data_IF_728168837728
#
_entry.id   IF_728168837728
#
_cell.length_a   1.000
_cell.length_b   1.000
_cell.length_c   1.000
_cell.angle_alpha   90.00
_cell.angle_beta   90.00
_cell.angle_gamma   90.00
#
_symmetry.space_group_name_H-M   'P 1'
#
loop_
_entity.id
_entity.type
_entity.pdbx_description
1 polymer ?
#
# COMPACT_ATOMS: atom_id res chain seq x y z
N UNK A 1 -10.40 5.84 14.27
CA UNK A 1 -11.01 5.83 13.08
C UNK A 1 -12.01 4.25 12.56
N UNK A 2 -13.26 4.63 11.79
CA UNK A 2 -13.82 3.57 11.33
C UNK A 2 -14.24 3.38 10.41
N UNK A 3 -14.43 2.25 9.89
CA UNK A 3 -14.73 1.87 8.04
C UNK A 3 -15.22 2.90 7.52
N UNK A 4 -16.48 3.08 7.51
CA UNK A 4 -17.46 4.27 7.41
C UNK A 4 -16.29 5.46 6.99
N UNK A 5 -16.03 6.17 7.88
CA UNK A 5 -15.09 7.28 7.93
C UNK A 5 -13.88 7.02 6.80
N UNK A 6 -13.42 6.07 6.70
CA UNK A 6 -12.62 5.76 4.87
C UNK A 6 -13.25 5.74 3.82
N UNK A 7 -14.95 5.07 3.94
CA UNK A 7 -15.64 5.22 2.45
C UNK A 7 -15.67 6.66 2.52
N UNK A 8 -16.30 7.33 3.32
CA UNK A 8 -16.07 8.62 2.97
C UNK A 8 -15.09 10.07 2.72
N UNK A 9 -13.84 9.55 3.32
CA UNK A 9 -12.46 10.08 2.71
C UNK A 9 -11.99 9.80 1.46
N UNK A 10 -12.75 8.41 1.09
CA UNK A 10 -12.49 7.93 -0.56
C UNK A 10 -12.99 8.49 -1.46
N UNK A 11 -14.64 8.79 -1.23
CA UNK A 11 -15.89 9.18 -1.89
C UNK A 11 -15.81 10.91 -2.44
N UNK A 12 -14.59 11.22 -2.04
CA UNK A 12 -14.55 12.56 -1.63
C UNK A 12 -15.59 13.47 -1.04
N UNK A 13 -16.29 12.97 -0.35
CA UNK A 13 -17.26 13.64 0.38
C UNK A 13 -16.52 14.34 2.10
N UNK A 14 -15.11 13.66 2.42
CA UNK A 14 -14.51 14.56 3.46
C UNK A 14 -12.88 14.74 2.28
N UNK A 15 -12.37 15.52 2.64
CA UNK A 15 -10.87 15.84 2.34
C UNK A 15 -10.39 16.89 0.65
N UNK A 16 -9.61 16.56 0.31
CA UNK A 16 -8.83 16.98 -1.35
C UNK A 16 -8.97 16.25 -2.65
N UNK A 17 -10.03 14.82 -2.04
CA UNK A 17 -9.78 14.14 -3.16
C UNK A 17 -8.20 13.32 -3.67
N UNK A 18 -7.28 13.51 -2.50
CA UNK A 18 -5.55 12.87 -2.93
C UNK A 18 -6.17 11.56 -2.00
N UNK A 19 -7.12 11.03 -1.14
CA UNK A 19 -6.87 9.63 -0.51
C UNK A 19 -6.79 8.78 -1.40
N UNK A 20 -5.74 7.32 -0.69
CA UNK A 20 -5.90 6.67 -1.62
C UNK A 20 -7.21 5.35 -2.28
N UNK A 21 -6.90 5.12 -2.90
CA UNK A 21 -7.63 4.74 -3.68
C UNK A 21 -7.92 3.07 -3.45
N UNK A 22 -7.89 2.31 -3.29
CA UNK A 22 -8.59 0.84 -2.95
C UNK A 22 -7.71 -0.19 -4.38
N UNK A 23 -6.65 -0.68 -3.68
CA UNK A 23 -6.02 -1.64 -4.91
C UNK A 23 -6.65 -2.98 -5.39
N UNK A 24 -7.99 -3.39 -5.03
CA UNK A 24 -8.77 -4.45 -5.16
C UNK A 24 -10.32 -3.82 -5.05
N UNK A 25 -11.05 -3.27 -5.98
CA UNK A 25 -12.64 -3.56 -6.26
C UNK A 25 -13.18 -4.92 -5.89
N UNK A 26 -12.99 -5.71 -4.80
CA UNK A 26 -13.96 -6.93 -5.24
C UNK A 26 -15.37 -6.42 -5.30
N UNK A 27 -16.10 -7.06 -6.24
CA UNK A 27 -17.37 -7.17 -6.50
C UNK A 27 -17.87 -7.50 -5.01
N UNK A 28 -18.50 -5.97 -4.63
CA UNK A 28 -18.64 -6.46 -3.44
C UNK A 28 -18.39 -5.08 -2.39
N UNK A 29 -19.62 -4.89 -1.36
CA UNK A 29 -19.44 -4.06 -0.15
C UNK A 29 -17.91 -3.54 0.33
N UNK A 30 -16.88 -3.98 0.32
CA UNK A 30 -15.69 -4.26 1.03
C UNK A 30 -14.32 -3.97 0.46
N UNK A 31 -14.17 -2.72 -0.24
CA UNK A 31 -12.49 -2.71 -0.73
C UNK A 31 -11.77 -2.99 -0.23
N UNK A 32 -10.32 -3.37 -0.61
CA UNK A 32 -9.02 -4.03 -0.55
C UNK A 32 -8.05 -2.63 -0.08
N UNK A 33 -7.65 -1.98 0.67
CA UNK A 33 -6.83 -1.06 0.45
C UNK A 33 -5.10 -1.51 0.97
N UNK A 34 -4.32 -0.68 0.35
CA UNK A 34 -2.94 -0.84 1.12
C UNK A 34 -3.07 0.38 2.52
N UNK A 35 -2.76 -0.70 3.40
CA UNK A 35 -2.67 0.60 4.86
C UNK A 35 -1.44 1.50 5.17
N UNK A 36 0.05 0.71 4.34
CA UNK A 36 0.94 1.48 4.56
C UNK A 36 0.46 2.83 3.57
N UNK A 37 -0.10 2.99 2.57
CA UNK A 37 -0.70 4.33 1.98
C UNK A 37 -1.31 5.24 2.69
N UNK A 38 -2.31 4.39 2.95
CA UNK A 38 -3.57 5.25 3.90
C UNK A 38 -3.03 5.59 5.28
N UNK A 39 -1.74 5.13 6.08
CA UNK A 39 -1.48 5.07 7.32
C UNK A 39 -0.13 6.78 6.62
N UNK A 40 0.30 6.48 5.27
CA UNK A 40 1.34 7.26 5.33
C UNK A 40 0.50 8.65 4.24
N UNK A 41 -0.84 8.49 3.65
CA UNK A 41 -1.41 9.84 3.80
C UNK A 41 -2.11 10.51 5.08
N UNK A 42 -2.39 9.81 5.83
CA UNK A 42 -3.46 10.17 7.53
C UNK A 42 -1.90 10.89 8.36
N UNK A 43 -1.12 10.64 7.88
CA UNK A 43 0.53 11.14 8.65
C UNK A 43 0.56 12.44 8.04
N UNK A 44 0.89 12.63 6.61
CA UNK A 44 0.78 13.54 5.71
C UNK A 44 -0.43 15.02 6.44
N UNK A 45 -1.62 14.08 6.32
CA UNK A 45 -2.60 15.53 6.89
C UNK A 45 -2.49 15.53 8.72
N UNK A 46 -1.92 15.05 9.09
CA UNK A 46 -1.78 15.77 11.08
C UNK A 46 -2.58 14.90 11.44
N UNK A 47 -3.28 13.54 10.73
CA UNK A 47 -3.97 12.59 11.46
C UNK A 47 -3.78 11.35 12.11
N UNK A 48 -2.12 10.95 12.29
CA UNK A 48 -1.58 10.34 12.93
C UNK A 48 -0.02 10.74 13.68
N UNK A 49 -0.29 11.69 14.24
CA UNK A 49 0.64 12.36 14.95
C UNK A 49 0.95 11.49 16.61
N UNK A 50 2.33 11.08 16.81
CA UNK A 50 2.26 10.10 17.71
C UNK A 50 2.04 8.32 17.40
N UNK A 51 2.13 8.35 16.47
CA UNK A 51 1.30 6.27 15.83
C UNK A 51 2.34 6.39 15.01
N UNK A 52 3.37 6.58 15.78
CA UNK A 52 4.65 5.77 14.65
C UNK A 52 4.81 4.12 14.45
N UNK A 53 4.27 3.73 15.54
CA UNK A 53 4.46 2.30 15.35
C UNK A 53 3.36 1.72 14.66
N UNK A 54 2.31 2.34 14.11
CA UNK A 54 0.94 1.82 13.87
C UNK A 54 1.74 2.44 12.26
N UNK A 55 2.41 3.14 11.87
CA UNK A 55 2.75 4.07 10.46
C UNK A 55 3.96 2.39 9.91
N UNK A 56 4.77 2.24 11.12
CA UNK A 56 5.91 1.03 10.83
C UNK A 56 5.23 -0.55 10.66
N UNK A 57 4.49 -1.00 11.19
CA UNK A 57 3.13 -1.85 11.14
C UNK A 57 3.03 -2.19 9.71
N UNK A 58 2.03 -0.89 9.62
CA UNK A 58 1.58 -1.16 8.11
C UNK A 58 2.29 -1.22 6.99
N UNK A 59 3.85 -0.33 6.91
CA UNK A 59 4.47 -0.82 6.05
C UNK A 59 5.21 -2.24 5.72
N UNK A 60 5.12 -2.69 7.18
CA UNK A 60 5.95 -4.26 7.42
C UNK A 60 4.63 -5.23 6.69
N UNK A 61 3.46 -5.12 6.76
CA UNK A 61 2.39 -5.28 6.58
C UNK A 61 2.27 -4.98 5.01
N UNK A 62 2.38 -4.19 4.43
CA UNK A 62 2.30 -4.30 3.20
C UNK A 62 3.84 -5.31 2.44
N UNK A 63 4.95 -5.01 2.99
CA UNK A 63 5.62 -6.07 2.50
C UNK A 63 5.34 -7.49 2.47
N UNK A 64 4.80 -7.93 3.73
CA UNK A 64 4.26 -9.49 3.63
C UNK A 64 3.64 -9.71 2.79
N UNK A 65 2.61 -9.18 2.99
CA UNK A 65 1.07 -9.37 2.04
C UNK A 65 1.60 -9.21 0.42
N UNK A 66 2.64 -8.55 -0.18
CA UNK A 66 3.56 -8.88 -1.15
C UNK A 66 4.08 -10.09 -1.58
N UNK A 67 4.99 -10.37 -0.36
CA UNK A 67 5.31 -11.55 -0.47
C UNK A 67 4.86 -12.89 -0.73
N UNK A 68 3.65 -12.92 0.48
CA UNK A 68 2.75 -14.01 0.80
C UNK A 68 2.10 -14.05 -0.16
N UNK A 69 1.77 -12.96 -1.55
CA UNK A 69 1.25 -13.27 -2.71
C UNK A 69 2.07 -13.85 -3.73
N UNK A 70 3.41 -13.41 -3.65
CA UNK A 70 4.28 -13.82 -4.60
C UNK A 70 4.88 -15.08 -4.47
N UNK A 71 4.74 -15.90 -2.80
CA UNK A 71 4.92 -17.50 -2.63
C UNK A 71 3.68 -18.07 -2.82
N UNK A 72 2.63 -17.63 -3.11
CA UNK A 72 0.98 -18.42 -3.75
C UNK A 72 1.40 -18.78 -5.19
N UNK A 73 2.22 -18.44 -5.96
CA UNK A 73 2.30 -18.73 -7.40
C UNK A 73 2.93 -20.00 -7.35
N UNK A 74 3.05 -20.87 -8.42
CA UNK A 74 3.83 -22.12 -8.53
C UNK A 74 5.38 -22.05 -9.22
N UNK A 75 5.52 -21.29 -10.24
CA UNK A 75 6.35 -20.70 -10.41
C UNK A 75 7.45 -19.63 -9.39
N UNK A 76 7.91 -20.16 -8.46
CA UNK A 76 8.88 -18.70 -7.23
C UNK A 76 9.84 -18.61 -8.35
N UNK A 77 10.95 -19.57 -9.14
CA UNK A 77 11.79 -19.43 -9.57
C UNK A 77 11.65 -18.59 -10.81
N UNK A 78 10.51 -18.05 -11.29
CA UNK A 78 10.31 -17.07 -12.49
C UNK A 78 10.14 -15.89 -11.49
N UNK A 79 8.93 -15.96 -10.41
CA UNK A 79 8.49 -14.74 -10.20
C UNK A 79 10.55 -13.64 -9.08
N UNK A 80 11.20 -14.98 -8.92
CA UNK A 80 12.54 -14.48 -8.18
C UNK A 80 13.12 -13.93 -9.26
N UNK A 81 13.18 -14.13 -10.66
CA UNK A 81 13.89 -13.72 -12.00
C UNK A 81 13.89 -12.34 -12.22
N UNK A 82 12.20 -12.45 -12.30
CA UNK A 82 11.46 -10.95 -12.56
C UNK A 82 11.57 -10.03 -11.77
N UNK A 83 11.73 -9.76 -10.26
CA UNK A 83 11.87 -9.22 -8.84
C UNK A 83 13.12 -8.93 -9.28
N UNK A 84 14.36 -10.01 -8.83
CA UNK A 84 15.79 -9.38 -9.32
C UNK A 84 15.94 -8.43 -10.50
N UNK A 85 15.25 -9.06 -11.81
CA UNK A 85 15.53 -7.26 -12.71
C UNK A 85 14.92 -6.59 -12.49
N UNK A 86 13.56 -6.05 -12.01
CA UNK A 86 13.11 -4.85 -11.60
C UNK A 86 13.87 -4.38 -10.51
N UNK A 87 14.19 -5.00 -9.59
CA UNK A 87 15.53 -4.55 -8.51
C UNK A 87 16.44 -3.78 -9.04
N UNK A 88 16.95 -4.45 -10.22
CA UNK A 88 18.38 -4.01 -11.08
C UNK A 88 18.08 -3.03 -11.57
N UNK A 89 17.35 -2.84 -12.38
CA UNK A 89 16.62 -1.48 -13.27
C UNK A 89 15.93 -0.55 -12.12
N UNK A 90 15.91 -0.61 -11.27
CA UNK A 90 15.26 0.52 -9.96
C UNK A 90 17.05 0.93 -9.63
N UNK A 91 17.65 0.41 -9.02
CA UNK A 91 19.46 0.79 -9.09
C UNK A 91 19.86 1.30 -10.25
N UNK A 92 20.20 1.20 -10.98
CA UNK A 92 20.67 1.92 -12.76
C UNK A 92 20.02 3.55 -12.54
N UNK A 93 18.70 3.16 -12.21
CA UNK A 93 18.11 4.71 -13.09
C UNK A 93 18.33 5.62 -11.67
N UNK A 94 18.52 5.16 -10.42
CA UNK A 94 18.70 5.77 -8.81
C UNK A 94 20.31 6.28 -8.97
N UNK A 95 21.17 5.62 -10.09
CA UNK A 95 22.59 6.00 -10.00
C UNK A 95 22.48 6.92 -11.19
N UNK A 96 21.87 7.96 -12.04
CA UNK A 96 21.91 8.28 -13.12
C UNK A 96 21.55 9.78 -12.78
N UNK A 97 20.81 9.55 -11.50
CA UNK A 97 20.41 10.94 -11.33
C UNK A 97 21.31 11.52 -9.65
#
# INVERSE_FOLDING_TARGET
>A
MTRQAIALLKDGARGGGDFPCPIQRIKGQSPLWDWAEVALWLVRNGRLVGNETLVANARTLSKWNLALRASAFRDVAEIEKITHQLLASRKQHQKTL
#
